data_IF_957670666514
#
_entry.id   IF_957670666514
#
_cell.length_a   1.000
_cell.length_b   1.000
_cell.length_c   1.000
_cell.angle_alpha   90.00
_cell.angle_beta   90.00
_cell.angle_gamma   90.00
#
_symmetry.space_group_name_H-M   'P 1'
#
loop_
_entity.id
_entity.type
_entity.pdbx_description
1 polymer ?
#
# COMPACT_ATOMS: atom_id res chain seq x y z
N UNK A 1 -11.96 43.69 -26.57
CA UNK A 1 -10.87 42.76 -25.92
C UNK A 1 -11.08 41.94 -24.45
N UNK A 2 -12.78 41.92 -24.19
CA UNK A 2 -12.45 41.07 -23.02
C UNK A 2 -12.42 39.51 -23.69
N UNK A 3 -12.76 38.69 -24.51
CA UNK A 3 -12.54 37.16 -25.06
C UNK A 3 -11.01 36.58 -25.26
N UNK A 4 -9.89 37.37 -25.33
CA UNK A 4 -8.76 36.91 -25.31
C UNK A 4 -8.20 36.74 -23.71
N UNK A 5 -8.69 37.17 -23.15
CA UNK A 5 -8.18 37.04 -21.53
C UNK A 5 -8.68 35.85 -20.96
N UNK A 6 -10.17 35.20 -21.63
CA UNK A 6 -10.68 33.94 -21.72
C UNK A 6 -9.83 33.00 -22.33
N UNK A 7 -9.69 32.96 -23.22
CA UNK A 7 -8.69 31.94 -23.93
C UNK A 7 -7.56 31.92 -23.49
N UNK A 8 -6.97 32.91 -22.69
CA UNK A 8 -5.50 33.11 -22.23
C UNK A 8 -5.54 32.26 -20.95
N UNK A 9 -7.07 32.08 -19.94
CA UNK A 9 -6.99 31.61 -18.70
C UNK A 9 -7.16 29.71 -19.08
N UNK A 10 -7.97 29.75 -20.52
CA UNK A 10 -8.35 28.06 -20.85
C UNK A 10 -6.97 27.62 -21.50
N UNK A 11 -6.09 28.55 -21.81
CA UNK A 11 -4.94 27.76 -22.27
C UNK A 11 -3.44 27.21 -21.13
N UNK A 12 -3.33 28.12 -20.01
CA UNK A 12 -2.97 27.78 -18.87
C UNK A 12 -3.27 26.60 -17.88
N UNK A 13 -4.14 26.66 -18.34
CA UNK A 13 -5.02 25.14 -17.68
C UNK A 13 -4.95 23.49 -18.04
N UNK A 14 -4.48 23.74 -19.41
CA UNK A 14 -3.83 22.09 -20.20
C UNK A 14 -2.87 21.19 -19.98
N UNK A 15 -2.14 21.36 -18.83
CA UNK A 15 -0.72 21.00 -18.83
C UNK A 15 -1.41 20.08 -17.22
N UNK A 16 -2.35 19.46 -17.04
CA UNK A 16 -1.79 18.72 -15.56
C UNK A 16 -1.78 17.01 -16.61
N UNK A 17 -0.23 16.69 -16.86
CA UNK A 17 -0.26 16.11 -17.48
C UNK A 17 -0.30 14.63 -16.17
N UNK A 18 -1.36 13.87 -16.50
CA UNK A 18 -1.68 12.50 -16.09
C UNK A 18 -0.90 11.72 -15.25
N UNK A 19 -0.85 12.19 -14.42
CA UNK A 19 0.88 11.27 -13.73
C UNK A 19 0.64 9.83 -12.76
N UNK A 20 0.63 9.16 -13.88
CA UNK A 20 0.32 7.66 -13.65
C UNK A 20 1.51 7.03 -12.74
N UNK A 21 1.13 5.94 -12.14
CA UNK A 21 2.02 5.01 -11.47
C UNK A 21 2.50 3.99 -12.43
N UNK A 22 3.89 3.51 -12.42
CA UNK A 22 4.61 2.89 -13.31
C UNK A 22 3.37 1.42 -13.34
N UNK A 23 3.82 0.19 -14.01
CA UNK A 23 2.90 -0.57 -14.44
C UNK A 23 3.28 -1.49 -13.10
N UNK A 24 2.19 -2.37 -12.88
CA UNK A 24 2.05 -2.93 -11.29
C UNK A 24 1.87 -2.31 -10.27
N UNK A 25 1.75 -0.89 -10.58
CA UNK A 25 1.25 0.17 -9.37
C UNK A 25 -0.64 0.43 -9.57
N UNK A 26 -1.11 0.92 -8.46
CA UNK A 26 -2.70 1.33 -8.70
C UNK A 26 -2.39 2.84 -8.67
N UNK A 27 -3.03 3.89 -9.17
CA UNK A 27 -2.71 5.07 -8.76
C UNK A 27 -4.19 5.15 -8.05
N UNK A 28 -4.81 5.75 -6.75
CA UNK A 28 -5.50 5.97 -6.05
C UNK A 28 -5.82 7.92 -6.25
N UNK A 29 -6.88 8.13 -6.65
CA UNK A 29 -7.43 9.54 -6.66
C UNK A 29 -7.55 10.25 -5.21
N UNK A 30 -7.48 9.14 -4.27
CA UNK A 30 -8.24 9.85 -3.16
C UNK A 30 -7.12 10.66 -2.51
N UNK A 31 -5.74 10.59 -2.47
CA UNK A 31 -5.07 10.79 -1.41
C UNK A 31 -3.42 10.93 -2.88
N UNK A 32 -3.79 10.82 -4.09
CA UNK A 32 -2.93 11.11 -5.24
C UNK A 32 -1.61 10.17 -4.98
N UNK A 33 -1.91 8.75 -4.44
CA UNK A 33 -0.81 7.61 -4.24
C UNK A 33 -0.70 6.54 -4.84
N UNK A 34 0.15 5.71 -4.90
CA UNK A 34 0.51 4.37 -5.93
C UNK A 34 0.54 3.21 -5.11
N UNK A 35 -0.17 2.34 -5.43
CA UNK A 35 -0.61 1.59 -4.38
C UNK A 35 0.24 -0.04 -5.16
N UNK A 36 0.73 -1.51 -4.44
CA UNK A 36 0.90 -2.12 -4.58
C UNK A 36 0.56 -3.11 -3.80
N UNK A 37 -0.53 -4.17 -4.52
CA UNK A 37 -1.08 -5.67 -3.74
C UNK A 37 -0.04 -6.41 -3.87
N UNK A 38 0.53 -6.67 -2.66
CA UNK A 38 1.33 -7.91 -3.10
C UNK A 38 0.39 -9.54 -2.96
N UNK A 39 1.15 -10.51 -3.55
CA UNK A 39 0.84 -11.68 -4.10
C UNK A 39 0.56 -12.23 -2.88
N UNK A 40 1.90 -12.63 -2.13
CA UNK A 40 1.90 -13.07 -1.16
C UNK A 40 1.75 -12.65 0.29
N UNK A 41 1.43 -13.53 1.17
CA UNK A 41 0.36 -13.37 2.48
C UNK A 41 1.91 -13.35 3.60
N UNK A 42 1.94 -12.28 4.26
CA UNK A 42 2.73 -12.18 5.30
C UNK A 42 2.49 -11.76 6.53
N UNK A 43 3.16 -12.02 7.56
CA UNK A 43 3.33 -10.97 8.75
C UNK A 43 3.19 -9.53 8.69
N UNK A 44 3.13 -8.74 9.51
CA UNK A 44 3.11 -7.66 9.79
C UNK A 44 4.07 -6.73 9.31
N UNK A 45 5.21 -7.21 10.32
CA UNK A 45 6.69 -7.06 10.31
C UNK A 45 7.16 -6.94 9.02
N UNK A 46 6.87 -8.40 8.30
CA UNK A 46 7.65 -8.92 7.16
C UNK A 46 7.13 -8.25 6.02
N UNK A 47 5.83 -7.97 6.00
CA UNK A 47 5.01 -7.08 4.92
C UNK A 47 5.58 -5.53 5.11
N UNK A 48 5.49 -5.03 6.36
CA UNK A 48 6.25 -3.75 5.92
C UNK A 48 7.76 -3.64 5.84
N UNK A 49 8.58 -4.59 5.71
CA UNK A 49 10.01 -4.55 5.38
C UNK A 49 10.03 -5.04 4.27
N UNK A 50 9.02 -5.71 3.43
CA UNK A 50 9.51 -5.97 2.18
C UNK A 50 8.38 -4.84 1.30
N UNK A 51 7.48 -3.90 1.56
CA UNK A 51 7.14 -2.53 1.18
C UNK A 51 8.51 -1.74 1.29
N UNK A 52 8.87 -1.38 2.46
CA UNK A 52 10.32 -0.74 2.72
C UNK A 52 11.71 -0.64 1.41
N UNK A 53 11.47 -2.06 1.59
CA UNK A 53 12.45 -2.91 0.47
C UNK A 53 12.49 -2.56 -0.99
N UNK A 54 11.19 -1.86 -1.14
CA UNK A 54 10.59 -1.56 -2.74
C UNK A 54 10.67 0.29 -2.05
N UNK A 55 10.76 0.37 -1.30
CA UNK A 55 10.70 2.22 -0.90
C UNK A 55 9.27 2.73 -0.86
N UNK A 56 8.25 2.25 -0.44
CA UNK A 56 6.92 2.21 0.68
C UNK A 56 6.75 1.64 1.60
N UNK A 57 5.52 2.03 2.24
CA UNK A 57 5.07 1.79 3.64
C UNK A 57 4.34 0.49 3.56
N UNK A 58 3.55 -0.32 4.35
CA UNK A 58 2.06 -1.12 4.14
C UNK A 58 1.44 0.33 4.33
N UNK A 59 0.17 0.76 3.65
CA UNK A 59 -0.27 1.45 3.39
C UNK A 59 -1.96 2.18 4.87
N UNK A 60 -1.58 3.19 4.88
CA UNK A 60 -2.22 3.95 6.20
C UNK A 60 -3.54 4.42 5.50
N UNK A 61 -4.39 5.02 6.67
CA UNK A 61 -5.33 4.97 6.48
C UNK A 61 -5.74 5.96 7.02
N UNK A 62 -6.58 7.16 5.93
CA UNK A 62 -6.89 8.42 6.90
C UNK A 62 -8.18 8.84 6.42
N UNK A 63 -9.41 8.01 5.40
CA UNK A 63 -10.60 8.81 5.31
C UNK A 63 -11.23 7.46 5.02
N UNK A 64 -13.03 7.41 5.01
CA UNK A 64 -13.64 6.40 4.64
C UNK A 64 -13.51 6.19 2.97
N UNK A 65 -12.95 6.67 2.34
CA UNK A 65 -12.65 6.38 0.87
C UNK A 65 -11.58 5.46 0.38
N UNK A 66 -10.50 6.28 1.21
CA UNK A 66 -9.26 5.28 1.36
C UNK A 66 -9.20 4.39 2.40
N UNK A 67 -10.17 3.74 2.91
CA UNK A 67 -10.31 2.29 3.78
C UNK A 67 -11.33 1.73 2.38
N UNK A 68 -11.99 2.00 1.72
CA UNK A 68 -13.02 1.53 0.65
C UNK A 68 -11.92 1.06 -0.24
N UNK A 69 -10.84 2.05 -1.12
CA UNK A 69 -10.30 1.78 -2.01
C UNK A 69 -9.16 0.38 -1.66
N UNK A 70 -8.74 0.31 -0.43
CA UNK A 70 -7.21 -0.32 0.30
C UNK A 70 -8.39 -1.88 0.23
N UNK A 71 -9.42 -1.69 0.91
CA UNK A 71 -10.50 -3.09 1.06
C UNK A 71 -10.87 -3.66 -0.34
N UNK A 72 -11.45 -2.80 -1.20
CA UNK A 72 -11.40 -3.42 -2.88
C UNK A 72 -10.48 -4.05 -3.53
N UNK A 73 -8.94 -3.12 -3.38
CA UNK A 73 -7.63 -3.84 -3.64
C UNK A 73 -7.12 -5.15 -3.33
N UNK A 74 -7.88 -5.87 -2.02
CA UNK A 74 -7.13 -6.59 -1.22
C UNK A 74 -7.86 -7.81 -0.91
N UNK A 75 -9.40 -7.56 -1.38
CA UNK A 75 -10.80 -8.46 -1.08
C UNK A 75 -10.50 -10.05 -1.73
N UNK A 76 -9.83 -9.73 -2.84
CA UNK A 76 -10.07 -11.01 -3.90
C UNK A 76 -8.78 -11.49 -3.48
N UNK A 77 -7.62 -10.85 -2.95
CA UNK A 77 -6.34 -11.73 -2.78
C UNK A 77 -6.33 -12.52 -1.51
N UNK A 78 -6.94 -11.63 -0.28
CA UNK A 78 -6.72 -12.70 1.28
C UNK A 78 -8.18 -12.26 1.81
N UNK A 79 -8.45 -13.06 3.05
CA UNK A 79 -9.45 -13.19 3.94
C UNK A 79 -9.34 -11.87 4.62
N UNK A 80 -7.87 -11.12 4.94
CA UNK A 80 -7.56 -10.34 5.72
C UNK A 80 -6.60 -9.59 4.96
N UNK A 81 -6.50 -7.87 5.05
CA UNK A 81 -5.72 -7.02 4.51
C UNK A 81 -4.84 -6.33 5.84
N UNK A 82 -3.43 -6.11 5.48
CA UNK A 82 -2.66 -5.34 6.67
C UNK A 82 -3.14 -3.56 6.59
N UNK A 83 -3.13 -3.29 7.63
CA UNK A 83 -3.16 -2.13 7.91
C UNK A 83 -1.85 -1.61 8.28
N UNK A 84 -0.85 -0.20 7.75
CA UNK A 84 -0.27 0.43 8.28
C UNK A 84 0.14 0.49 9.71
N UNK A 85 -0.55 -0.10 10.88
CA UNK A 85 -0.86 0.81 11.73
C UNK A 85 -0.32 -0.29 12.77
N UNK A 86 0.35 -0.19 14.09
CA UNK A 86 0.23 -1.50 14.90
C UNK A 86 0.67 -0.52 16.05
N UNK A 87 0.93 -0.93 17.35
CA UNK A 87 1.37 -0.49 18.80
C UNK A 87 2.63 -1.05 18.54
N UNK A 88 3.56 0.14 19.35
CA UNK A 88 4.79 -0.43 19.56
C UNK A 88 5.20 -0.56 20.51
N UNK A 89 6.10 -0.75 21.11
CA UNK A 89 6.76 -0.65 22.50
C UNK A 89 6.06 -1.49 24.06
N UNK A 90 5.93 -0.27 24.71
CA UNK A 90 5.02 -0.56 25.77
C UNK A 90 3.78 0.28 25.50
N UNK A 91 3.88 1.27 24.32
CA UNK A 91 3.11 2.08 24.22
C UNK A 91 1.58 1.62 23.36
N UNK A 92 0.32 2.18 24.93
CA UNK A 92 -0.83 0.99 23.91
C UNK A 92 -1.54 1.80 22.72
N UNK A 93 -1.13 3.11 21.99
CA UNK A 93 -1.77 3.55 21.02
C UNK A 93 -0.79 2.98 19.51
N UNK A 94 -2.01 3.07 18.64
CA UNK A 94 -1.49 2.81 17.39
C UNK A 94 -0.83 3.77 16.51
N UNK A 95 0.18 3.78 16.23
CA UNK A 95 0.99 4.48 15.49
C UNK A 95 0.99 3.86 13.92
N UNK A 96 1.20 4.75 12.37
CA UNK A 96 1.53 4.00 11.19
C UNK A 96 2.88 4.58 11.02
N UNK A 97 3.50 3.17 10.34
CA UNK A 97 4.62 3.08 9.91
C UNK A 97 5.15 3.88 9.61
N UNK A 98 4.73 4.58 8.68
CA UNK A 98 4.96 5.86 7.69
C UNK A 98 4.86 7.19 8.21
N UNK A 99 4.52 7.14 9.53
CA UNK A 99 4.72 8.47 10.42
C UNK A 99 3.48 8.90 10.36
N UNK A 100 2.58 8.92 9.13
CA UNK A 100 1.46 9.43 9.23
C UNK A 100 0.67 9.37 10.34
N UNK A 101 -0.47 10.80 10.83
CA UNK A 101 -1.29 10.77 11.95
C UNK A 101 -2.05 9.44 12.05
N UNK A 102 -2.44 8.79 12.86
CA UNK A 102 -3.29 8.34 13.66
C UNK A 102 -4.92 8.68 13.67
N UNK A 103 -5.41 9.08 12.53
CA UNK A 103 -6.77 9.91 12.55
C UNK A 103 -7.78 9.29 12.01
N UNK A 104 -7.61 7.99 11.63
CA UNK A 104 -9.03 7.29 11.53
C UNK A 104 -9.44 6.23 11.76
N UNK A 105 -10.17 5.75 12.19
CA UNK A 105 -10.74 4.22 12.79
C UNK A 105 -11.57 3.55 12.41
N UNK A 106 -12.06 2.68 11.94
CA UNK A 106 -13.11 1.75 11.34
C UNK A 106 -12.97 0.26 12.31
N UNK A 107 -13.47 -0.14 13.45
CA UNK A 107 -12.86 -0.95 14.14
C UNK A 107 -14.57 -1.80 13.89
N UNK A 108 -14.31 -3.10 13.64
CA UNK A 108 -15.91 -4.09 13.60
C UNK A 108 -16.49 -3.66 14.83
N UNK A 109 -16.09 -3.96 15.83
CA UNK A 109 -16.97 -3.72 17.01
C UNK A 109 -17.44 -2.26 17.26
N UNK A 110 -17.35 -1.31 16.33
CA UNK A 110 -17.68 0.51 16.73
C UNK A 110 -16.47 1.25 17.59
N UNK A 111 -15.88 0.75 18.26
CA UNK A 111 -14.99 1.50 19.01
C UNK A 111 -13.96 0.29 19.32
N UNK A 112 -12.24 1.68 19.46
CA UNK A 112 -11.03 0.70 19.55
C UNK A 112 -10.97 -0.33 20.09
N UNK A 113 -10.23 -1.37 20.41
CA UNK A 113 -10.09 -2.73 21.37
C UNK A 113 -9.33 -2.49 21.99
N UNK A 114 -9.49 -2.77 23.35
CA UNK A 114 -8.59 -2.95 24.58
C UNK A 114 -6.98 -3.57 24.44
N UNK A 115 -5.93 -2.47 24.74
CA UNK A 115 -4.41 -3.30 24.21
C UNK A 115 -4.44 -5.12 24.77
N UNK A 116 -4.13 -5.49 23.83
CA UNK A 116 -3.44 -7.47 23.83
C UNK A 116 -2.11 -7.09 23.29
N UNK A 117 -1.11 -7.64 24.48
CA UNK A 117 -0.26 -7.83 24.20
C UNK A 117 0.27 -8.66 23.12
N UNK A 118 -0.45 -9.64 22.74
CA UNK A 118 -0.34 -10.67 21.73
C UNK A 118 -1.52 -10.48 20.26
N UNK A 119 -1.87 -9.38 20.31
CA UNK A 119 -2.41 -8.78 19.53
C UNK A 119 -2.18 -7.02 19.09
N UNK A 120 -0.85 -6.56 18.74
CA UNK A 120 -0.52 -5.15 18.63
C UNK A 120 -1.14 -4.91 16.84
N UNK A 121 -0.89 -5.83 16.30
CA UNK A 121 -1.40 -5.15 14.94
C UNK A 121 -3.20 -5.08 13.93
N UNK A 122 -2.86 -3.72 13.38
CA UNK A 122 -4.81 -3.72 12.55
C UNK A 122 -4.81 -4.64 11.19
N UNK A 123 -5.54 -5.25 10.57
CA UNK A 123 -6.37 -5.44 9.37
C UNK A 123 -7.74 -5.26 9.49
N UNK A 124 -7.88 -5.21 8.13
CA UNK A 124 -8.98 -5.23 7.27
C UNK A 124 -9.68 -6.59 7.75
N UNK A 125 -11.02 -6.80 7.66
CA UNK A 125 -11.90 -8.08 7.20
C UNK A 125 -12.10 -8.22 5.95
N UNK A 126 -11.95 -8.57 5.27
CA UNK A 126 -12.54 -9.05 3.59
C UNK A 126 -13.78 -9.03 3.56
N UNK A 127 -14.13 -9.83 4.53
CA UNK A 127 -15.94 -9.54 3.74
C UNK A 127 -16.51 -8.73 3.95
N UNK A 128 -16.07 -7.86 5.40
CA UNK A 128 -16.50 -6.56 5.94
C UNK A 128 -16.30 -5.21 5.75
N UNK A 129 -14.99 -5.04 5.46
CA UNK A 129 -14.42 -3.81 5.66
C UNK A 129 -14.06 -2.94 6.44
N UNK A 130 -14.07 -3.65 7.95
CA UNK A 130 -13.81 -3.23 9.29
C UNK A 130 -12.89 -3.89 9.43
N UNK A 131 -12.10 -3.22 10.93
CA UNK A 131 -11.14 -3.75 11.55
C UNK A 131 -11.14 -4.76 12.94
N UNK A 132 -10.01 -5.34 12.58
CA UNK A 132 -9.64 -6.21 13.90
C UNK A 132 -8.19 -6.06 14.03
N UNK A 133 -7.76 -6.42 15.41
CA UNK A 133 -6.66 -5.95 16.12
C UNK A 133 -6.26 -7.63 16.05
N UNK A 134 -4.98 -8.06 15.63
CA UNK A 134 -4.56 -9.43 15.05
C UNK A 134 -2.88 -9.00 15.59
N UNK A 135 -2.83 -10.97 15.76
CA UNK A 135 -0.96 -11.02 15.89
C UNK A 135 -0.24 -10.68 15.12
N UNK A 136 0.91 -9.71 15.16
CA UNK A 136 1.43 -9.87 14.09
C UNK A 136 2.34 -10.74 13.23
N UNK A 137 2.18 -11.91 13.63
CA UNK A 137 2.63 -12.88 12.89
C UNK A 137 1.53 -13.52 11.90
N UNK A 138 0.30 -13.51 11.93
CA UNK A 138 -0.68 -14.09 11.14
C UNK A 138 -0.45 -13.51 9.95
N UNK A 139 -1.02 -14.18 9.35
CA UNK A 139 -0.68 -14.12 7.37
C UNK A 139 -1.85 -13.06 6.51
N UNK A 140 -1.88 -11.89 6.51
CA UNK A 140 -2.66 -11.12 5.85
C UNK A 140 -2.08 -10.59 4.63
N UNK A 141 -2.89 -10.09 3.61
CA UNK A 141 -2.10 -9.56 2.38
C UNK A 141 -1.56 -8.02 3.02
N UNK A 142 -0.17 -7.88 2.60
CA UNK A 142 0.25 -6.84 2.57
C UNK A 142 -0.03 -5.63 1.09
N UNK A 143 -0.50 -4.41 1.40
CA UNK A 143 -0.47 -3.60 0.48
C UNK A 143 0.12 -2.66 0.37
N UNK A 144 1.46 -1.93 -0.57
CA UNK A 144 2.10 -0.96 -0.33
C UNK A 144 1.74 0.03 -0.68
N UNK A 145 2.34 1.33 -0.27
CA UNK A 145 1.93 2.71 -0.82
C UNK A 145 3.19 3.69 -0.83
N UNK A 146 3.12 4.46 -2.04
CA UNK A 146 4.37 5.24 -2.47
C UNK A 146 3.37 6.74 -2.86
N UNK A 147 4.05 7.55 -2.31
CA UNK A 147 4.36 8.90 -2.69
C UNK A 147 4.97 9.26 -4.10
N UNK A 148 4.29 9.38 -5.20
CA UNK A 148 4.93 9.91 -6.59
C UNK A 148 5.52 11.02 -6.31
N UNK A 149 5.65 11.75 -5.23
CA UNK A 149 6.47 13.17 -5.23
C UNK A 149 8.12 12.78 -4.28
N UNK A 150 8.41 11.68 -4.01
CA UNK A 150 9.50 11.50 -3.40
C UNK A 150 9.90 10.62 -4.73
N UNK A 151 9.40 10.13 -5.70
CA UNK A 151 10.12 9.33 -7.17
C UNK A 151 10.32 10.34 -8.21
N UNK A 152 11.41 10.70 -8.80
CA UNK A 152 11.34 11.47 -9.72
C UNK A 152 11.80 10.65 -10.90
N UNK A 153 10.67 10.92 -12.46
CA UNK A 153 10.09 9.64 -13.15
C UNK A 153 8.96 9.00 -12.98
N UNK A 154 8.37 8.92 -11.64
CA UNK A 154 7.13 8.39 -11.76
C UNK A 154 6.11 9.41 -11.91
N UNK A 155 5.41 9.15 -12.74
CA UNK A 155 4.38 10.23 -13.24
C UNK A 155 5.01 10.88 -14.43
N UNK A 156 6.16 10.88 -14.94
CA UNK A 156 6.41 11.70 -16.10
C UNK A 156 6.35 10.76 -16.89
N UNK A 157 5.83 11.06 -18.04
CA UNK A 157 6.01 10.04 -19.20
C UNK A 157 7.28 10.30 -19.73
N UNK A 158 7.74 9.05 -19.96
CA UNK A 158 9.23 9.21 -20.66
C UNK A 158 9.44 9.42 -21.85
N UNK A 159 10.26 10.71 -22.14
CA UNK A 159 10.74 10.99 -23.01
C UNK A 159 10.31 10.04 -24.61
N UNK A 160 10.84 9.33 -24.96
CA UNK A 160 10.00 7.95 -25.45
C UNK A 160 8.66 7.80 -25.57
N UNK A 161 7.96 8.08 -24.63
CA UNK A 161 6.06 7.73 -24.71
C UNK A 161 5.38 9.13 -24.92
N UNK A 162 5.97 10.24 -24.85
CA UNK A 162 5.78 11.33 -25.25
C UNK A 162 5.60 11.79 -27.03
N UNK A 163 6.51 10.93 -27.55
CA UNK A 163 6.72 9.90 -28.93
C UNK A 163 5.60 9.45 -29.74
N UNK A 164 5.23 8.62 -28.88
CA UNK A 164 4.03 7.62 -29.06
C UNK A 164 2.83 7.66 -28.93
N UNK A 165 2.69 9.02 -28.27
CA UNK A 165 1.08 9.23 -28.48
C UNK A 165 0.45 10.60 -29.56
N UNK A 166 0.13 9.57 -30.20
CA UNK A 166 -0.74 10.83 -31.47
C UNK A 166 -1.75 11.83 -30.90
N UNK A 167 -1.69 13.21 -31.48
CA UNK A 167 -2.12 14.22 -30.78
C UNK A 167 -3.83 13.41 -31.26
N UNK A 168 -4.88 13.72 -30.03
CA UNK A 168 -6.23 13.43 -30.17
C UNK A 168 -6.64 14.17 -30.92
N UNK A 169 -7.69 13.43 -31.71
CA UNK A 169 -8.68 14.16 -32.45
C UNK A 169 -9.88 14.04 -31.73
N UNK A 170 -10.79 15.15 -31.77
CA UNK A 170 -11.96 15.95 -30.56
C UNK A 170 -12.48 14.21 -30.57
N UNK A 171 -13.51 15.25 -29.75
CA UNK A 171 -14.91 14.66 -29.52
C UNK A 171 -15.61 15.15 -30.52
N UNK A 172 -16.91 13.87 -31.27
CA UNK A 172 -17.95 14.11 -31.99
C UNK A 172 -19.16 13.92 -30.54
N UNK A 173 -19.80 15.16 -30.08
CA UNK A 173 -20.80 15.23 -29.27
C UNK A 173 -22.07 15.07 -30.76
N UNK A 174 -22.76 14.12 -30.69
CA UNK A 174 -23.88 14.31 -31.61
C UNK A 174 -24.87 12.26 -31.50
N UNK A 175 -24.97 11.47 -30.99
CA UNK A 175 -25.54 10.23 -31.29
C UNK A 175 -27.13 10.84 -31.64
N UNK A 176 -27.11 10.95 -33.03
CA UNK A 176 -28.47 11.00 -33.71
C UNK A 176 -29.22 9.85 -33.73
N UNK A 177 -30.35 10.01 -32.92
CA UNK A 177 -31.08 8.42 -32.90
C UNK A 177 -31.53 7.38 -34.04
N UNK A 178 -31.13 6.96 -34.46
CA UNK A 178 -31.18 6.14 -35.16
C UNK A 178 -32.39 4.66 -34.96
N UNK A 179 -33.19 4.64 -35.03
CA UNK A 179 -34.18 3.33 -34.80
C UNK A 179 -33.57 1.69 -35.27
N UNK A 180 -32.85 1.56 -34.70
CA UNK A 180 -31.87 0.40 -34.77
C UNK A 180 -32.63 -1.00 -34.78
N UNK A 181 -32.69 -1.81 -35.92
CA UNK A 181 -33.63 -3.17 -36.63
C UNK A 181 -33.11 -3.73 -34.94
N UNK A 182 -34.45 -4.62 -34.79
CA UNK A 182 -34.64 -5.39 -33.88
C UNK A 182 -33.42 -6.85 -33.44
N UNK A 183 -32.97 -7.31 -34.49
CA UNK A 183 -31.62 -8.41 -35.46
C UNK A 183 -30.79 -7.42 -34.40
N UNK A 184 -30.25 -6.33 -34.57
CA UNK A 184 -29.33 -5.95 -33.88
C UNK A 184 -29.42 -6.16 -32.10
N UNK A 185 -30.39 -5.73 -31.68
CA UNK A 185 -30.78 -5.98 -30.54
C UNK A 185 -30.67 -7.68 -29.67
N UNK A 186 -31.30 -8.22 -30.50
CA UNK A 186 -31.04 -9.92 -31.07
C UNK A 186 -29.98 -10.38 -30.11
N UNK A 187 -28.52 -10.09 -31.64
CA UNK A 187 -27.19 -10.19 -31.22
C UNK A 187 -26.46 -9.65 -29.99
N UNK A 188 -27.03 -8.27 -29.31
CA UNK A 188 -26.00 -7.22 -28.08
C UNK A 188 -26.62 -8.03 -26.95
N UNK A 189 -27.92 -8.70 -26.85
CA UNK A 189 -28.21 -9.62 -25.49
C UNK A 189 -27.51 -11.09 -26.07
N UNK A 190 -27.43 -11.68 -26.96
CA UNK A 190 -26.60 -12.41 -27.15
C UNK A 190 -25.29 -12.47 -26.48
N UNK A 191 -24.49 -11.97 -27.17
CA UNK A 191 -23.00 -10.86 -26.65
C UNK A 191 -23.03 -10.67 -25.20
N UNK A 192 -24.25 -10.00 -24.70
CA UNK A 192 -24.12 -9.84 -23.37
C UNK A 192 -24.49 -11.42 -22.18
N UNK A 193 -25.00 -12.04 -22.95
CA UNK A 193 -25.37 -13.20 -21.99
C UNK A 193 -24.06 -14.22 -22.27
N UNK A 194 -23.12 -14.21 -23.43
CA UNK A 194 -22.00 -15.14 -23.25
C UNK A 194 -20.89 -14.53 -22.49
N UNK A 195 -20.68 -12.85 -22.34
CA UNK A 195 -19.73 -12.41 -21.25
C UNK A 195 -20.01 -12.46 -19.84
N UNK A 196 -21.72 -12.85 -19.42
CA UNK A 196 -22.12 -13.45 -18.03
C UNK A 196 -21.80 -15.05 -17.89
N UNK A 197 -22.26 -15.25 -19.06
CA UNK A 197 -21.54 -17.28 -18.61
C UNK A 197 -19.65 -17.33 -18.47
N UNK A 198 -18.95 -16.36 -19.64
CA UNK A 198 -17.66 -16.30 -19.06
C UNK A 198 -17.23 -16.06 -17.79
N UNK A 199 -17.93 -14.79 -17.40
CA UNK A 199 -17.95 -14.47 -16.30
C UNK A 199 -18.28 -15.23 -14.67
N UNK A 200 -19.27 -16.28 -15.09
CA UNK A 200 -19.92 -17.24 -14.17
C UNK A 200 -18.47 -18.30 -14.21
N UNK A 201 -18.32 -18.79 -15.16
CA UNK A 201 -17.11 -19.91 -15.26
C UNK A 201 -15.61 -19.02 -15.01
N UNK A 202 -15.60 -17.90 -15.01
CA UNK A 202 -14.39 -17.48 -14.18
C UNK A 202 -14.79 -17.15 -12.83
N UNK A 203 -15.58 -17.23 -12.06
CA UNK A 203 -16.26 -17.74 -10.83
C UNK A 203 -15.79 -18.99 -10.42
N UNK A 204 -16.41 -19.77 -10.62
CA UNK A 204 -16.25 -21.16 -10.40
C UNK A 204 -14.55 -21.57 -11.00
N UNK A 205 -13.83 -21.06 -11.31
CA UNK A 205 -12.75 -21.37 -11.32
C UNK A 205 -12.14 -21.02 -10.23
N UNK A 206 -12.46 -19.32 -10.11
CA UNK A 206 -11.69 -18.56 -9.17
C UNK A 206 -12.22 -19.08 -7.50
N UNK A 207 -13.41 -19.95 -7.63
CA UNK A 207 -13.75 -20.89 -6.64
C UNK A 207 -13.01 -22.05 -6.08
N UNK A 208 -12.72 -22.54 -6.85
CA UNK A 208 -12.38 -23.86 -7.16
C UNK A 208 -10.75 -24.05 -7.03
N UNK A 209 -9.90 -22.84 -7.48
CA UNK A 209 -8.31 -22.53 -7.36
C UNK A 209 -8.05 -21.89 -6.57
N UNK A 210 -9.12 -21.14 -5.71
CA UNK A 210 -8.95 -20.92 -4.18
C UNK A 210 -8.92 -22.15 -2.96
N UNK A 211 -8.72 -23.21 -3.42
CA UNK A 211 -8.76 -24.26 -2.64
C UNK A 211 -7.38 -24.59 -2.72
N UNK A 212 -6.39 -23.98 -2.79
CA UNK A 212 -5.22 -23.67 -3.06
C UNK A 212 -4.85 -23.34 -1.09
N UNK A 213 -5.28 -24.88 -0.41
CA UNK A 213 -4.61 -25.03 1.03
C UNK A 213 -3.21 -24.56 0.93
N UNK A 214 -3.03 -23.29 1.52
CA UNK A 214 -1.66 -22.53 2.17
C UNK A 214 -1.34 -23.69 3.01
N UNK A 215 -0.38 -24.20 2.83
CA UNK A 215 0.34 -25.07 3.49
C UNK A 215 0.23 -25.06 4.96
N UNK A 216 -0.12 -26.13 6.01
CA UNK A 216 -0.53 -25.98 7.41
C UNK A 216 0.87 -25.26 7.64
N UNK A 217 0.22 -24.19 8.82
CA UNK A 217 1.14 -23.36 9.15
C UNK A 217 2.07 -24.38 10.65
N UNK A 218 3.13 -24.36 11.03
CA UNK A 218 3.17 -24.21 12.09
C UNK A 218 2.90 -23.29 13.18
N UNK A 219 2.85 -24.01 14.24
CA UNK A 219 2.07 -23.59 15.82
C UNK A 219 2.37 -22.10 16.18
N UNK A 220 1.84 -20.79 16.26
CA UNK A 220 2.18 -19.88 16.02
C UNK A 220 1.81 -19.63 17.66
N UNK A 221 3.23 -19.58 18.25
CA UNK A 221 3.20 -19.31 19.96
C UNK A 221 2.63 -17.80 20.00
N UNK A 222 1.40 -18.17 20.71
CA UNK A 222 0.65 -16.84 21.25
C UNK A 222 0.99 -16.26 22.08
N UNK A 223 2.08 -16.41 22.69
CA UNK A 223 2.93 -15.82 23.86
C UNK A 223 3.91 -14.91 23.36
N UNK A 224 4.50 -14.18 22.08
CA UNK A 224 5.66 -13.74 21.60
C UNK A 224 4.54 -12.63 20.89
N UNK A 225 5.43 -11.23 21.00
CA UNK A 225 4.15 -10.24 20.81
C UNK A 225 4.29 -9.93 18.83
N UNK A 226 4.41 -10.50 18.72
CA UNK A 226 4.49 -10.76 16.93
C UNK A 226 5.74 -10.15 16.66
N UNK A 227 6.25 -9.58 17.03
CA UNK A 227 7.74 -9.25 16.61
C UNK A 227 8.83 -10.73 16.39
N UNK A 228 8.87 -11.48 15.24
CA UNK A 228 10.01 -12.44 14.82
C UNK A 228 10.99 -11.73 14.16
N UNK A 229 12.33 -11.21 14.22
CA UNK A 229 13.69 -11.26 14.17
C UNK A 229 14.12 -9.89 13.28
N UNK A 230 14.48 -9.34 14.67
CA UNK A 230 15.53 -7.71 14.23
C UNK A 230 16.15 -8.02 12.85
N UNK A 231 16.00 -6.95 12.12
CA UNK A 231 16.78 -6.24 11.65
C UNK A 231 17.79 -4.85 12.48
N UNK A 232 19.29 -5.44 12.80
CA UNK A 232 20.02 -4.41 13.45
C UNK A 232 20.51 -3.18 12.30
N UNK A 233 20.62 -2.18 12.94
CA UNK A 233 21.01 -0.94 12.01
C UNK A 233 22.44 -1.39 11.11
N UNK A 234 23.00 -2.35 11.50
CA UNK A 234 24.57 -2.56 10.94
C UNK A 234 24.11 -3.79 9.54
N UNK A 235 22.94 -4.40 9.82
CA UNK A 235 22.55 -5.22 8.96
C UNK A 235 22.56 -4.28 7.26
N UNK A 236 23.56 -4.69 6.73
CA UNK A 236 23.82 -4.13 5.33
C UNK A 236 22.29 -5.04 4.73
N UNK A 237 21.57 -4.13 3.80
CA UNK A 237 20.97 -4.79 2.55
C UNK A 237 21.49 -4.59 1.39
N UNK A 238 22.24 -5.58 0.63
CA UNK A 238 22.96 -5.36 -0.58
C UNK A 238 22.16 -5.20 -1.30
N UNK A 239 20.53 -5.68 -1.53
CA UNK A 239 19.66 -5.36 -2.59
C UNK A 239 18.66 -4.16 -2.66
N UNK A 240 19.03 -3.67 -1.98
CA UNK A 240 17.85 -1.80 -1.65
C UNK A 240 18.77 -0.75 -2.44
N UNK A 241 18.12 -0.31 -3.49
CA UNK A 241 18.69 0.75 -3.78
C UNK A 241 19.28 1.65 -3.14
N UNK A 242 20.43 2.17 -3.35
CA UNK A 242 20.97 3.11 -2.35
C UNK A 242 20.25 4.88 -2.77
N UNK A 243 19.35 4.63 -3.39
CA UNK A 243 18.32 5.86 -3.61
C UNK A 243 16.94 5.71 -2.86
N UNK A 244 16.86 4.57 -1.91
CA UNK A 244 15.40 4.06 -1.94
C UNK A 244 15.42 5.34 -0.44
N UNK A 245 14.48 6.14 -0.58
CA UNK A 245 13.90 7.43 -0.04
C UNK A 245 13.87 7.28 2.00
N UNK A 246 13.18 5.74 1.71
CA UNK A 246 12.59 5.46 3.31
C UNK A 246 13.30 5.07 4.13
N UNK A 247 14.53 4.09 3.31
CA UNK A 247 15.69 3.46 4.21
C UNK A 247 16.51 4.62 4.36
N UNK A 248 16.69 5.30 3.94
CA UNK A 248 17.78 6.46 3.60
C UNK A 248 17.57 7.59 4.83
N UNK A 249 15.94 7.79 5.05
CA UNK A 249 15.62 8.83 5.98
C UNK A 249 16.04 7.76 7.64
N UNK A 250 17.17 8.38 8.32
CA UNK A 250 17.16 7.47 9.36
C UNK A 250 16.26 6.87 10.56
N UNK A 251 14.78 8.10 10.82
CA UNK A 251 13.72 8.07 11.79
C UNK A 251 12.92 7.30 10.77
N UNK A 252 12.80 7.01 9.56
CA UNK A 252 12.22 5.79 8.41
C UNK A 252 12.25 4.54 8.59
N UNK A 253 14.09 4.63 8.81
CA UNK A 253 14.65 3.07 8.79
C UNK A 253 14.95 2.73 9.86
N UNK A 254 14.50 3.22 11.17
CA UNK A 254 14.07 3.31 12.58
C UNK A 254 12.96 2.92 13.12
N UNK A 255 12.06 3.39 12.17
CA UNK A 255 10.77 3.07 12.41
C UNK A 255 10.10 1.32 11.77
N UNK A 256 11.17 1.63 10.59
CA UNK A 256 11.24 0.09 9.55
C UNK A 256 11.78 -1.09 10.86
N UNK A 257 12.77 -0.85 11.33
CA UNK A 257 13.42 -1.47 12.27
C UNK A 257 13.21 -2.01 13.90
N UNK A 258 12.13 -0.81 14.32
CA UNK A 258 11.32 -0.68 15.50
C UNK A 258 10.29 -1.84 15.43
N UNK A 259 9.71 -2.16 14.11
CA UNK A 259 8.74 -2.81 13.60
C UNK A 259 9.28 -4.36 13.84
N UNK A 260 10.66 -4.35 14.07
CA UNK A 260 11.31 -5.79 14.49
C UNK A 260 11.75 -6.24 15.49
N UNK A 261 11.97 -5.08 16.71
CA UNK A 261 12.20 -5.14 17.74
C UNK A 261 12.02 -5.60 18.72
N UNK A 262 11.70 -6.63 19.47
CA UNK A 262 11.31 -7.08 20.65
C UNK A 262 11.23 -6.01 21.92
N UNK A 263 10.26 -6.12 22.83
CA UNK A 263 9.65 -5.46 23.75
C UNK A 263 10.14 -6.19 24.99
N UNK A 264 10.79 -6.73 25.48
CA UNK A 264 10.81 -7.33 26.95
C UNK A 264 12.24 -6.72 27.42
N UNK A 265 12.57 -5.53 27.67
CA UNK A 265 13.03 -5.11 28.31
C UNK A 265 12.70 -3.41 28.37
N UNK A 266 12.43 -2.60 29.03
CA UNK A 266 12.72 -0.80 29.26
C UNK A 266 14.06 -0.72 28.40
N UNK A 267 14.81 0.25 28.19
CA UNK A 267 16.18 0.39 28.04
C UNK A 267 16.63 0.93 29.27
N UNK A 268 16.91 0.43 30.13
CA UNK A 268 17.70 0.35 31.20
C UNK A 268 19.05 1.12 30.86
N UNK A 269 19.01 2.19 31.75
CA UNK A 269 20.09 2.77 31.75
C UNK A 269 21.37 3.08 30.38
N UNK A 270 22.00 4.25 30.64
CA UNK A 270 22.81 5.35 29.75
C UNK A 270 23.68 4.70 28.73
N UNK A 271 23.81 3.35 29.03
CA UNK A 271 24.95 3.02 28.36
C UNK A 271 24.57 2.16 26.50
N UNK A 272 22.96 2.82 26.36
CA UNK A 272 22.38 2.95 25.19
C UNK A 272 22.38 4.54 24.38
N UNK A 273 22.43 5.15 25.43
CA UNK A 273 22.49 6.71 24.62
C UNK A 273 23.93 7.06 24.06
N UNK A 274 24.90 6.60 24.76
CA UNK A 274 26.07 6.50 24.28
C UNK A 274 26.80 5.77 23.11
N UNK A 275 25.50 4.52 23.00
CA UNK A 275 26.15 4.29 21.48
C UNK A 275 25.12 5.08 20.49
N UNK A 276 23.73 5.60 20.36
CA UNK A 276 23.69 6.24 19.84
C UNK A 276 24.25 7.74 19.48
N UNK A 277 25.08 8.46 20.62
CA UNK A 277 26.03 9.29 20.69
C UNK A 277 26.97 9.46 19.48
N UNK A 278 27.60 8.08 19.54
CA UNK A 278 28.88 7.46 18.95
C UNK A 278 28.80 7.51 17.70
N UNK A 279 27.34 6.65 17.24
CA UNK A 279 27.20 6.30 15.82
C UNK A 279 26.92 7.54 15.16
N UNK A 280 25.75 8.64 15.75
CA UNK A 280 25.70 9.88 15.29
C UNK A 280 26.76 10.83 14.76
N UNK A 281 28.01 10.87 15.74
CA UNK A 281 29.25 11.26 15.98
C UNK A 281 30.31 11.20 15.11
N UNK A 282 30.12 9.43 14.80
CA UNK A 282 31.74 8.83 13.96
C UNK A 282 31.30 10.17 12.62
N UNK A 283 32.58 10.69 12.00
CA UNK A 283 32.48 11.25 10.58
C UNK A 283 33.36 9.92 10.15
N UNK A 284 32.73 9.81 8.87
CA UNK A 284 33.11 9.00 7.55
C UNK A 284 34.61 8.88 7.03
N UNK A 285 35.74 8.71 8.32
CA UNK A 285 37.10 8.87 7.60
C UNK A 285 37.59 7.69 7.52
N UNK A 286 38.08 7.87 6.33
CA UNK A 286 39.22 6.61 5.62
C UNK A 286 38.89 5.43 5.12
N UNK A 287 37.81 5.66 3.97
CA UNK A 287 38.21 4.20 2.92
C UNK A 287 39.25 5.07 2.15
N UNK A 288 40.64 4.45 2.25
CA UNK A 288 41.32 4.93 1.48
C UNK A 288 41.49 3.34 0.24
N UNK A 289 42.07 3.51 -0.90
CA UNK A 289 41.98 2.62 -2.01
C UNK A 289 43.09 2.37 -1.99
#
# INVERSE_FOLDING_TARGET
>A
MKFIFITFIFLSLAQRIFSGCPSDWIYSPHDSKCYKVSNTLTGWNLGEFNCAAIGGHIASIHSPEQNQFLWELGRRVGNYIWVGAAQFGSNPSYVYSDGSPFNFEKWNIGRRPPFKRSRRCVKIDSSTGLWEQSCCKKKSVPICVKDPKLYPGWGTPSSNEMNKVPPTVGSPFSAEKKEESIDNFAAAVDGFQKVRDEAKQLKEISDTSFDFKLRDEEPINEGSDGFGKVIKLTDTMPNVDATNPILVNPDNRERVILTTIRNDKPLESEEGKDRLDSIVRSPLRNIKF
#
